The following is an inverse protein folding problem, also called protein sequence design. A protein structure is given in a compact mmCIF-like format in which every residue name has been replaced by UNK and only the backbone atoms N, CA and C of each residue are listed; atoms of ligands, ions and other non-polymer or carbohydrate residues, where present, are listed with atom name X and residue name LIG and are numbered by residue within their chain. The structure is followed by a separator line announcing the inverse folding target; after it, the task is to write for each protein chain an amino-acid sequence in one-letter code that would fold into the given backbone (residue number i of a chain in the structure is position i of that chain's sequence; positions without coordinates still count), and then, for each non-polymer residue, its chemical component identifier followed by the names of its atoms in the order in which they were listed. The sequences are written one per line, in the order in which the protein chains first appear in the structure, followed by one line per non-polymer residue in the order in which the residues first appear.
data_IF_543458147723
#
_entry.id   IF_543458147723
#
_cell.length_a   1.000
_cell.length_b   1.000
_cell.length_c   1.000
_cell.angle_alpha   90.00
_cell.angle_beta   90.00
_cell.angle_gamma   90.00
#
_symmetry.space_group_name_H-M   'P 1'
#
loop_
_entity.id
_entity.type
_entity.pdbx_description
1 polymer ?
#
# COMPACT_ATOMS: atom_id res chain seq x y z
N UNK A 1 4.88 11.07 -14.50
CA UNK A 1 4.18 10.12 -14.06
C UNK A 1 4.10 10.37 -12.72
N UNK A 2 4.99 10.23 -11.66
CA UNK A 2 5.74 10.13 -10.33
C UNK A 2 4.54 10.82 -9.31
N UNK A 3 4.20 12.20 -10.26
CA UNK A 3 3.48 13.48 -9.54
C UNK A 3 1.71 12.53 -9.31
N UNK A 4 1.53 11.82 -9.86
CA UNK A 4 -0.08 11.05 -10.24
C UNK A 4 0.18 10.01 -8.97
N UNK A 5 0.72 9.00 -9.17
CA UNK A 5 0.91 8.09 -7.93
C UNK A 5 0.63 8.64 -6.31
N UNK A 6 1.47 9.92 -6.02
CA UNK A 6 1.91 10.71 -5.10
C UNK A 6 -0.06 11.67 -4.26
N UNK A 7 -0.32 12.33 -5.65
CA UNK A 7 -1.75 12.63 -5.17
C UNK A 7 -2.67 11.40 -5.26
N UNK A 8 -2.45 10.71 -5.46
CA UNK A 8 -3.40 9.87 -5.53
C UNK A 8 -3.43 8.79 -3.40
N UNK A 9 -2.31 8.63 -3.44
CA UNK A 9 -1.74 8.62 -2.02
C UNK A 9 -2.56 9.30 -1.25
N UNK A 10 -2.24 10.32 -1.69
CA UNK A 10 -2.65 12.00 -0.19
C UNK A 10 -3.82 11.94 -0.77
N UNK A 11 -4.83 11.43 -1.41
CA UNK A 11 -5.88 12.08 -1.50
C UNK A 11 -6.49 10.37 -0.71
N UNK A 12 -6.17 9.11 -1.21
CA UNK A 12 -6.14 8.08 -0.23
C UNK A 12 -6.33 7.92 1.74
N UNK A 13 -5.28 8.84 1.88
CA UNK A 13 -5.23 8.75 3.21
C UNK A 13 -6.06 9.66 3.91
N UNK A 14 -6.95 10.45 2.97
CA UNK A 14 -8.02 11.43 4.12
C UNK A 14 -9.01 10.52 4.83
N UNK A 15 -9.56 9.02 3.72
CA UNK A 15 -10.49 8.52 4.04
C UNK A 15 -10.33 7.38 5.43
N UNK A 16 -9.39 6.88 6.32
CA UNK A 16 -8.71 6.66 7.03
C UNK A 16 -8.79 7.45 7.90
N UNK A 17 -8.27 8.08 8.09
CA UNK A 17 -8.26 9.53 9.07
C UNK A 17 -9.69 9.94 9.56
N UNK A 18 -10.28 10.57 8.22
CA UNK A 18 -11.88 10.78 8.93
C UNK A 18 -12.66 9.52 9.64
N UNK A 19 -12.20 8.44 9.00
CA UNK A 19 -12.82 6.99 10.19
C UNK A 19 -12.34 7.53 11.56
N UNK A 20 -10.42 7.02 11.49
CA UNK A 20 -10.28 7.52 12.74
C UNK A 20 -10.46 8.63 13.93
N UNK A 21 -11.06 9.80 13.25
CA UNK A 21 -11.62 10.35 14.46
C UNK A 21 -13.53 10.24 14.84
N UNK A 22 -13.81 9.08 13.99
CA UNK A 22 -15.30 9.21 14.10
C UNK A 22 -15.28 8.25 15.85
N UNK A 23 -15.81 8.98 16.84
CA UNK A 23 -16.23 8.65 18.05
C UNK A 23 -17.39 7.71 17.99
N UNK A 24 -17.84 7.52 17.29
CA UNK A 24 -19.41 6.06 17.11
C UNK A 24 -18.51 4.78 16.70
N UNK A 25 -17.65 4.95 16.39
CA UNK A 25 -16.67 3.11 15.48
C UNK A 25 -16.10 2.60 17.25
N UNK A 26 -16.87 1.08 17.07
CA UNK A 26 -15.94 0.50 18.07
C UNK A 26 -14.79 0.24 17.84
N UNK A 27 -14.23 -0.01 18.93
CA UNK A 27 -12.94 -0.02 19.58
C UNK A 27 -11.51 -0.80 18.51
N UNK A 28 -13.27 -1.92 18.30
CA UNK A 28 -11.90 -3.33 17.38
C UNK A 28 -11.61 -2.32 16.08
N UNK A 29 -13.25 -1.65 15.39
CA UNK A 29 -13.14 -1.13 14.39
C UNK A 29 -12.11 -0.39 13.87
N UNK A 30 -11.60 0.85 14.99
CA UNK A 30 -10.91 1.93 15.20
C UNK A 30 -9.53 1.22 15.13
N UNK A 31 -9.39 0.10 15.85
CA UNK A 31 -7.80 -0.57 15.18
C UNK A 31 -7.86 -1.32 14.06
N UNK A 32 -8.57 -1.71 13.48
CA UNK A 32 -8.35 -1.89 12.05
C UNK A 32 -8.09 -0.77 11.41
N UNK A 33 -8.71 0.52 11.43
CA UNK A 33 -8.73 1.74 10.83
C UNK A 33 -7.02 2.07 10.75
N UNK A 34 -6.89 1.98 11.90
CA UNK A 34 -5.27 2.63 12.52
C UNK A 34 -4.21 1.53 12.08
N UNK A 35 -4.42 0.42 11.75
CA UNK A 35 -4.02 -0.32 10.96
C UNK A 35 -3.81 -0.30 9.34
N UNK A 36 -4.63 -0.06 9.13
CA UNK A 36 -5.13 0.59 7.42
C UNK A 36 -3.99 1.94 7.26
N UNK A 37 -4.12 2.88 7.99
CA UNK A 37 -3.22 4.00 8.44
C UNK A 37 -1.61 3.07 8.02
N UNK A 38 -1.32 2.69 9.16
CA UNK A 38 -0.56 2.40 8.94
C UNK A 38 0.54 1.51 7.75
N UNK A 39 -0.16 0.47 7.55
CA UNK A 39 0.26 0.42 6.04
C UNK A 39 -0.03 1.63 5.06
N UNK A 40 -0.73 2.48 5.15
CA UNK A 40 -0.90 3.45 4.28
C UNK A 40 0.67 4.51 4.83
N UNK A 41 1.21 4.81 5.61
CA UNK A 41 1.96 5.42 5.69
C UNK A 41 3.69 4.46 5.35
N UNK A 42 3.99 3.32 5.67
CA UNK A 42 4.54 2.34 4.92
C UNK A 42 4.95 2.51 3.67
N UNK A 43 3.57 2.39 2.90
CA UNK A 43 3.36 2.49 1.29
C UNK A 43 3.94 3.75 1.06
N UNK A 44 3.52 4.84 1.54
CA UNK A 44 4.38 6.12 1.39
C UNK A 44 5.84 6.20 1.16
N UNK A 45 6.53 5.88 2.47
CA UNK A 45 7.19 5.91 2.69
C UNK A 45 8.28 5.12 1.41
N UNK A 46 8.02 3.33 1.40
CA UNK A 46 7.99 2.64 0.12
C UNK A 46 8.67 3.42 -1.40
N UNK A 47 7.08 3.81 -1.41
CA UNK A 47 6.95 3.85 -2.69
C UNK A 47 7.02 5.77 -3.75
N UNK A 48 6.44 6.42 -2.59
CA UNK A 48 7.28 7.61 -2.75
C UNK A 48 8.58 8.04 -2.34
N UNK A 49 9.04 8.20 -0.92
CA UNK A 49 10.17 8.54 -0.57
C UNK A 49 11.02 7.89 -0.76
N UNK A 50 11.03 6.13 -1.77
CA UNK A 50 12.00 5.17 -2.20
C UNK A 50 12.66 5.19 -0.84
N UNK A 51 12.33 5.18 -0.08
CA UNK A 51 13.02 4.31 1.24
C UNK A 51 14.30 3.21 1.47
N UNK A 52 13.72 2.50 -0.13
CA UNK A 52 14.88 0.95 0.28
C UNK A 52 15.65 1.61 -0.78
N UNK A 53 15.96 2.30 -1.22
CA UNK A 53 16.95 2.92 -2.19
C UNK A 53 18.00 3.89 -1.19
N UNK A 54 17.13 5.05 -0.50
CA UNK A 54 17.91 5.54 1.04
C UNK A 54 18.51 4.53 2.15
N UNK A 55 17.88 3.56 2.14
CA UNK A 55 18.27 2.30 2.92
C UNK A 55 19.51 1.72 2.47
N UNK A 56 19.35 1.68 1.49
CA UNK A 56 20.53 0.69 0.49
C UNK A 56 21.44 1.47 0.31
N UNK A 57 21.33 3.17 0.05
CA UNK A 57 22.51 3.92 0.10
C UNK A 57 23.56 4.20 0.96
N UNK A 58 22.77 4.55 2.29
CA UNK A 58 23.01 5.08 3.72
C UNK A 58 23.93 3.99 4.44
N UNK A 59 22.98 2.65 4.61
CA UNK A 59 22.86 1.77 5.73
C UNK A 59 23.12 0.60 4.61
N UNK A 60 23.76 0.47 3.72
CA UNK A 60 24.06 -0.43 2.92
C UNK A 60 22.46 -1.77 3.39
N UNK A 61 21.69 -1.66 3.07
CA UNK A 61 20.19 -2.66 3.64
C UNK A 61 19.91 -3.10 2.09
N UNK A 62 19.92 -4.28 2.17
CA UNK A 62 19.16 -4.63 0.62
C UNK A 62 17.54 -4.31 0.32
N UNK A 63 17.57 -3.98 -0.65
CA UNK A 63 16.34 -3.73 -1.23
C UNK A 63 14.97 -5.05 -0.94
N UNK A 64 15.49 -5.88 -1.08
CA UNK A 64 14.89 -6.83 -0.92
C UNK A 64 14.28 -7.24 0.58
N UNK A 65 14.98 -6.80 1.21
CA UNK A 65 14.98 -6.61 3.01
C UNK A 65 13.67 -6.15 3.14
N UNK A 66 14.30 -4.88 2.74
CA UNK A 66 12.98 -3.47 2.77
C UNK A 66 11.91 -3.89 2.39
N UNK A 67 11.61 -4.75 1.23
CA UNK A 67 10.28 -4.89 1.04
C UNK A 67 9.69 -5.68 1.47
N UNK A 68 10.59 -6.99 2.06
CA UNK A 68 9.73 -8.12 2.84
C UNK A 68 9.31 -7.21 4.20
N UNK A 69 10.53 -6.33 4.90
CA UNK A 69 9.58 -5.79 5.91
C UNK A 69 8.56 -5.05 5.80
N UNK A 70 8.43 -4.15 4.59
CA UNK A 70 7.23 -3.66 4.41
C UNK A 70 6.24 -4.54 3.83
N UNK A 71 5.85 -6.10 4.03
CA UNK A 71 5.09 -6.68 3.02
C UNK A 71 4.55 -6.81 5.09
N UNK A 72 5.13 -6.75 5.47
CA UNK A 72 4.66 -7.39 7.43
C UNK A 72 3.41 -6.94 7.94
N UNK A 73 3.30 -5.15 7.55
CA UNK A 73 1.76 -4.96 7.75
C UNK A 73 0.99 -5.38 7.04
N UNK A 74 1.01 -5.59 6.13
CA UNK A 74 -0.24 -6.47 5.66
C UNK A 74 -0.34 -7.75 5.63
N UNK A 75 0.42 -8.33 6.02
CA UNK A 75 0.03 -9.93 7.11
C UNK A 75 -0.41 -9.48 8.09
N UNK A 76 0.37 -9.14 8.76
CA UNK A 76 -0.29 -8.70 10.43
C UNK A 76 -1.94 -8.24 10.26
N UNK A 77 -2.46 -7.37 9.02
CA UNK A 77 -3.92 -7.34 8.26
C UNK A 77 -4.58 -8.14 8.55
N UNK A 78 -4.67 -9.17 7.44
CA UNK A 78 -4.69 -10.04 7.15
C UNK A 78 -4.84 -11.30 8.14
N UNK A 79 -4.01 -11.41 9.38
CA UNK A 79 -3.73 -12.09 10.29
C UNK A 79 -5.01 -11.77 11.67
N UNK A 80 -4.96 -10.76 11.84
CA UNK A 80 -5.69 -10.04 12.99
C UNK A 80 -7.17 -9.35 12.42
N UNK A 81 -7.74 -9.00 11.44
CA UNK A 81 -8.53 -8.50 11.06
C UNK A 81 -9.32 -9.02 10.16
N UNK A 82 -9.18 -10.58 9.87
CA UNK A 82 -9.54 -11.15 8.53
C UNK A 82 -11.21 -11.11 8.35
N UNK A 83 -11.49 -10.99 9.56
CA UNK A 83 -13.28 -10.81 9.83
C UNK A 83 -13.57 -9.45 8.89
N UNK A 84 -12.97 -8.23 9.02
CA UNK A 84 -13.52 -7.46 8.73
C UNK A 84 -12.67 -6.89 6.94
N UNK A 85 -12.16 -7.64 6.90
CA UNK A 85 -11.72 -7.65 5.22
C UNK A 85 -12.77 -9.12 4.76
N UNK A 86 -13.57 -9.39 5.22
CA UNK A 86 -14.65 -10.18 4.39
C UNK A 86 -16.30 -9.15 3.41
N UNK A 87 -15.52 -8.45 3.12
CA UNK A 87 -16.57 -7.69 2.10
C UNK A 87 -16.23 -7.57 0.90
N UNK A 88 -17.09 -6.80 -0.13
CA UNK A 88 -16.71 -6.77 -1.29
C UNK A 88 -15.87 -6.20 -1.83
N UNK A 89 -15.73 -5.04 -0.77
CA UNK A 89 -14.09 -3.78 -1.21
C UNK A 89 -13.41 -4.31 -1.31
N UNK A 90 -12.80 -5.70 -0.47
CA UNK A 90 -11.72 -6.00 -0.33
C UNK A 90 -10.80 -6.55 -1.41
N UNK A 91 -11.81 -6.77 -2.34
CA UNK A 91 -11.28 -7.29 -4.08
C UNK A 91 -10.19 -5.82 -4.11
N UNK A 92 -10.72 -4.84 -4.10
CA UNK A 92 -9.63 -3.67 -4.47
C UNK A 92 -8.41 -3.90 -3.63
N UNK A 93 -8.39 -4.12 -2.38
CA UNK A 93 -7.41 -4.42 -1.82
C UNK A 93 -6.15 -5.38 -2.30
N UNK A 94 -7.05 -6.44 -2.56
CA UNK A 94 -6.36 -7.71 -3.29
C UNK A 94 -5.47 -7.26 -4.58
N UNK A 95 -6.23 -6.29 -5.21
CA UNK A 95 -6.08 -6.17 -6.51
C UNK A 95 -4.59 -4.80 -6.42
N UNK A 96 -4.61 -3.91 -5.24
CA UNK A 96 -3.90 -3.05 -5.27
C UNK A 96 -2.61 -3.67 -4.47
N UNK A 97 -2.16 -4.63 -3.60
CA UNK A 97 -1.36 -5.24 -2.95
C UNK A 97 -0.60 -6.58 -4.23
N UNK A 98 -1.31 -7.10 -4.95
CA UNK A 98 -1.04 -7.60 -6.52
C UNK A 98 -0.12 -6.68 -7.05
N UNK A 99 -0.79 -5.79 -7.74
CA UNK A 99 0.06 -5.05 -8.87
C UNK A 99 0.90 -4.09 -7.93
N UNK A 100 1.44 -3.90 -6.23
CA UNK A 100 2.30 -3.51 -5.97
C UNK A 100 3.39 -4.37 -5.64
N UNK A 101 2.95 -5.59 -5.40
CA UNK A 101 3.72 -6.86 -5.27
C UNK A 101 4.41 -6.62 -6.42
N UNK A 102 3.85 -6.77 -7.80
CA UNK A 102 4.31 -7.07 -8.98
C UNK A 102 5.02 -5.76 -9.34
N UNK A 103 5.27 -4.82 -9.04
CA UNK A 103 6.17 -3.55 -9.24
C UNK A 103 7.12 -4.39 -8.40
N UNK A 104 6.99 -4.51 -7.10
CA UNK A 104 8.52 -4.39 -6.16
C UNK A 104 9.10 -5.49 -6.75
N UNK A 105 8.52 -7.10 -7.31
CA UNK A 105 8.92 -7.75 -8.41
C UNK A 105 9.95 -7.46 -9.34
N UNK A 106 9.40 -6.68 -10.20
CA UNK A 106 10.09 -5.97 -11.26
C UNK A 106 11.33 -5.41 -10.89
N UNK A 107 11.25 -4.33 -9.77
CA UNK A 107 12.00 -3.70 -9.36
C UNK A 107 13.31 -4.70 -8.92
N UNK A 108 13.09 -5.42 -8.43
CA UNK A 108 13.76 -6.76 -8.06
C UNK A 108 14.59 -7.40 -8.93
N UNK A 109 13.90 -7.98 -9.53
CA UNK A 109 14.45 -8.74 -10.67
C UNK A 109 15.68 -8.02 -11.65
N UNK A 110 15.04 -6.73 -12.06
CA UNK A 110 15.81 -6.05 -13.03
C UNK A 110 17.16 -5.23 -12.17
N UNK A 111 16.93 -4.65 -10.83
CA UNK A 111 17.76 -4.16 -9.79
C UNK A 111 18.81 -5.93 -10.15
N UNK A 112 18.66 -6.52 -9.66
CA UNK A 112 19.29 -8.24 -9.52
C UNK A 112 20.10 -8.57 -10.98
N UNK A 113 20.02 -8.03 -12.06
CA UNK A 113 20.02 -8.18 -13.80
C UNK A 113 19.80 -9.57 -13.99
N UNK A 114 18.78 -10.12 -13.36
CA UNK A 114 17.99 -11.44 -14.12
C UNK A 114 17.48 -11.03 -14.79
N UNK A 115 16.38 -9.80 -15.22
CA UNK A 115 15.86 -9.90 -16.31
C UNK A 115 16.08 -8.60 -17.07
N UNK A 116 16.33 -8.51 -18.21
CA UNK A 116 17.07 -7.40 -19.01
C UNK A 116 15.45 -6.83 -19.74
N UNK A 117 14.28 -5.78 -19.69
CA UNK A 117 13.42 -5.77 -20.12
C UNK A 117 13.60 -4.36 -20.02
N UNK A 118 13.60 -3.63 -21.73
CA UNK A 118 13.39 -2.24 -22.32
C UNK A 118 12.13 -1.63 -21.72
N UNK A 119 12.19 -0.68 -21.13
CA UNK A 119 11.18 0.64 -20.56
C UNK A 119 10.69 -0.61 -18.96
N UNK A 120 11.62 -1.09 -18.57
CA UNK A 120 11.44 -1.43 -17.02
C UNK A 120 10.73 -0.55 -15.92
N UNK A 121 11.44 0.60 -15.91
CA UNK A 121 10.70 1.57 -14.99
C UNK A 121 9.38 2.39 -15.77
N UNK A 122 9.13 1.91 -16.91
CA UNK A 122 7.64 2.76 -17.28
C UNK A 122 6.78 1.64 -16.41
N UNK A 123 7.06 0.35 -16.79
CA UNK A 123 6.07 -0.55 -16.32
C UNK A 123 5.82 -0.63 -14.57
N UNK A 124 6.66 -0.49 -14.32
CA UNK A 124 6.72 -0.94 -12.87
C UNK A 124 6.27 0.49 -12.20
N UNK A 125 6.46 1.54 -12.91
CA UNK A 125 5.72 2.99 -12.66
C UNK A 125 3.75 2.90 -12.65
N UNK A 126 3.75 2.05 -14.04
CA UNK A 126 1.99 2.03 -14.61
C UNK A 126 1.79 1.21 -13.56
N UNK A 127 2.49 0.16 -13.10
CA UNK A 127 2.25 -0.92 -12.04
C UNK A 127 1.57 -0.52 -10.72
N UNK A 128 3.12 0.30 -10.37
CA UNK A 128 2.06 1.47 -9.03
C UNK A 128 1.10 2.64 -8.81
N UNK A 129 0.99 3.20 -9.95
CA UNK A 129 -0.12 3.93 -10.36
C UNK A 129 -1.27 3.54 -10.13
N UNK A 130 -1.41 2.09 -10.75
CA UNK A 130 -2.84 0.98 -10.65
C UNK A 130 -2.99 0.42 -9.47
N UNK A 131 -1.81 -0.08 -9.26
CA UNK A 131 -2.11 -0.49 -7.63
C UNK A 131 -2.49 0.94 -6.49
N UNK A 132 -2.01 2.16 -6.72
CA UNK A 132 -2.79 3.49 -6.16
C UNK A 132 -3.80 3.57 -5.86
N UNK A 133 -4.33 3.22 -7.25
CA UNK A 133 -5.73 3.58 -7.91
C UNK A 133 -6.48 2.54 -7.09
N UNK A 134 -6.40 1.34 -6.88
CA UNK A 134 -6.92 0.27 -6.36
C UNK A 134 -6.90 0.60 -4.90
N UNK A 135 -5.89 0.95 -4.06
CA UNK A 135 -5.72 2.05 -2.98
C UNK A 135 -6.37 2.56 -2.19
N UNK A 136 -6.43 3.45 -2.99
CA UNK A 136 -8.15 4.57 -3.24
C UNK A 136 -9.49 4.14 -3.57
N UNK A 137 -9.48 3.19 -4.13
CA UNK A 137 -10.70 3.01 -4.26
C UNK A 137 -11.35 2.13 -2.98
N UNK A 138 -10.30 0.90 -2.99
CA UNK A 138 -10.59 0.42 -1.24
C UNK A 138 -10.48 1.20 -0.22
N UNK A 139 -9.95 2.29 -0.23
CA UNK A 139 -10.30 3.00 0.96
C UNK A 139 -11.78 4.20 0.96
N UNK A 140 -12.10 4.51 -0.40
CA UNK A 140 -13.26 5.25 -0.61
C UNK A 140 -14.24 4.24 -0.10
N UNK A 141 -14.30 3.25 -0.84
CA UNK A 141 -15.49 2.22 -0.64
C UNK A 141 -15.26 1.61 1.31
N UNK A 142 -14.68 1.38 1.68
CA UNK A 142 -13.99 1.33 3.49
C UNK A 142 -14.78 2.63 4.07
N UNK A 143 -14.53 4.02 3.43
CA UNK A 143 -14.74 4.95 4.66
C UNK A 143 -16.64 5.05 4.42
N UNK A 144 -17.13 4.55 2.86
CA UNK A 144 -18.55 4.87 2.38
C UNK A 144 -19.09 3.62 3.90
N UNK A 145 -18.63 2.49 3.63
CA UNK A 145 -19.49 1.41 4.70
C UNK A 145 -19.31 1.63 6.42
N UNK A 146 -17.66 2.19 6.58
CA UNK A 146 -18.12 2.44 7.93
C UNK A 146 -18.49 3.18 8.91
N UNK A 147 -18.77 4.59 7.57
CA UNK A 147 -19.32 5.99 8.39
C UNK A 147 -21.01 5.58 8.48
N UNK A 148 -21.53 4.68 8.28
CA UNK A 148 -22.77 4.61 8.14
C UNK A 148 -23.33 3.65 9.48
N UNK A 149 -22.24 2.99 10.05
CA UNK A 149 -22.43 2.13 11.17
C UNK A 149 -22.09 2.86 12.60
#
# INVERSE_FOLDING_TARGET
MEYIKVIIFLVAIVFPLLLSNNKNLSTKILKFVKMILFIHLVLLFILIFKLHHLLRDLFNIPNTVTYLLSAIPFVMLINKFSTQLKSGESIYLIFSVFLLGLAVLLDLLTDGRIIVLQKSDDVEEYLRIAGAIFWLIYNYFLYSRLKVI
#
